data_IF_831642720233
#
_entry.id   IF_831642720233
#
_cell.length_a   1.000
_cell.length_b   1.000
_cell.length_c   1.000
_cell.angle_alpha   90.00
_cell.angle_beta   90.00
_cell.angle_gamma   90.00
#
_symmetry.space_group_name_H-M   'P 1'
#
loop_
_entity.id
_entity.type
_entity.pdbx_description
1 polymer ?
#
# COMPACT_ATOMS: atom_id res chain seq x y z
N UNK A 1 -4.12 -11.26 -1.06
CA UNK A 1 -2.57 -11.28 -0.64
C UNK A 1 -2.22 -10.59 0.31
N UNK A 2 -1.98 -11.17 1.63
CA UNK A 2 -1.70 -10.39 2.75
C UNK A 2 -0.09 -9.69 2.43
N UNK A 3 0.37 -8.89 2.99
CA UNK A 3 1.56 -8.27 3.51
C UNK A 3 1.86 -6.91 3.95
N UNK A 4 3.16 -6.53 4.25
CA UNK A 4 3.40 -4.97 4.53
C UNK A 4 4.44 -4.01 3.55
N UNK A 5 3.81 -3.59 3.46
CA UNK A 5 4.00 -2.00 2.79
C UNK A 5 5.46 -1.80 2.99
N UNK A 6 6.75 -2.65 2.50
CA UNK A 6 8.21 -2.42 2.58
C UNK A 6 8.71 -1.22 2.03
N UNK A 7 7.94 -0.24 0.66
CA UNK A 7 8.36 0.66 -0.06
C UNK A 7 7.35 1.45 -0.96
N UNK A 8 7.82 2.51 -0.80
CA UNK A 8 6.73 3.33 -2.17
C UNK A 8 7.56 3.90 -3.10
N UNK A 9 7.54 3.58 -4.07
CA UNK A 9 7.79 4.36 -5.68
C UNK A 9 7.15 5.30 -6.00
N UNK A 10 7.68 6.31 -6.65
CA UNK A 10 6.62 7.14 -7.83
C UNK A 10 7.91 7.45 -9.26
N UNK A 11 6.58 6.72 -10.39
CA UNK A 11 7.64 6.70 -11.58
C UNK A 11 6.62 7.31 -12.71
N UNK A 12 6.65 8.63 -12.17
CA UNK A 12 5.52 9.61 -13.57
C UNK A 12 4.40 9.64 -12.94
N UNK A 13 3.83 8.72 -13.90
CA UNK A 13 2.12 8.14 -13.74
C UNK A 13 1.57 6.89 -12.88
N UNK A 14 2.48 6.36 -12.36
CA UNK A 14 2.57 5.22 -11.85
C UNK A 14 3.22 4.76 -10.86
N UNK A 15 2.56 4.25 -9.71
CA UNK A 15 2.91 4.12 -8.54
C UNK A 15 3.50 2.97 -8.17
N UNK A 16 4.69 2.26 -7.31
CA UNK A 16 4.97 0.96 -7.04
C UNK A 16 4.74 0.85 -5.71
N UNK A 17 3.74 0.05 -4.97
CA UNK A 17 4.40 -0.58 -3.69
C UNK A 17 5.07 -1.61 -3.85
N UNK A 18 6.12 -2.11 -2.96
CA UNK A 18 6.16 -3.13 -3.04
C UNK A 18 5.87 -3.82 -1.55
N UNK A 19 5.59 -5.01 -1.62
CA UNK A 19 4.96 -5.49 -0.57
C UNK A 19 5.93 -6.75 0.15
N UNK A 20 6.45 -6.50 0.90
CA UNK A 20 7.22 -7.69 1.93
C UNK A 20 5.93 -8.76 2.36
N UNK A 21 6.13 -9.99 2.28
CA UNK A 21 5.33 -11.29 2.01
C UNK A 21 5.80 -12.13 2.90
N UNK A 22 5.47 -13.00 4.04
CA UNK A 22 5.35 -13.72 5.08
C UNK A 22 6.25 -14.85 4.19
N UNK A 23 6.55 -15.27 3.52
CA UNK A 23 7.37 -16.32 2.78
C UNK A 23 9.28 -15.27 2.94
N UNK A 24 9.00 -14.31 3.03
CA UNK A 24 10.38 -13.68 3.08
C UNK A 24 10.40 -13.26 1.55
N UNK A 25 8.94 -13.21 0.79
CA UNK A 25 9.51 -12.36 -0.62
C UNK A 25 8.89 -10.95 -0.37
N UNK A 26 9.43 -10.44 -1.36
CA UNK A 26 8.93 -8.86 -1.89
C UNK A 26 7.98 -9.19 -3.36
N UNK A 27 6.96 -8.39 -3.14
CA UNK A 27 6.52 -8.56 -4.34
C UNK A 27 5.81 -7.10 -4.66
N UNK A 28 5.80 -6.49 -5.65
CA UNK A 28 5.69 -5.23 -6.94
C UNK A 28 4.36 -4.82 -7.09
N UNK A 29 3.61 -3.94 -6.44
CA UNK A 29 2.13 -3.50 -7.10
C UNK A 29 1.69 -2.82 -7.26
N UNK A 30 1.47 -2.50 -8.73
CA UNK A 30 1.37 -1.32 -9.40
C UNK A 30 0.12 -0.61 -9.27
N UNK A 31 0.38 0.95 -9.45
CA UNK A 31 -1.15 1.94 -9.13
C UNK A 31 -1.13 2.72 -10.13
N UNK A 32 -1.97 3.72 -10.43
CA UNK A 32 -2.08 4.73 -11.48
C UNK A 32 -1.86 5.89 -10.14
N UNK A 33 -0.81 6.60 -10.44
CA UNK A 33 -0.11 7.49 -9.32
C UNK A 33 -2.29 8.68 -9.19
N UNK A 34 -2.36 9.26 -9.64
CA UNK A 34 -3.88 10.01 -9.01
C UNK A 34 -4.58 8.92 -8.29
N UNK A 35 -5.11 8.16 -8.58
CA UNK A 35 -6.46 6.94 -7.93
C UNK A 35 -5.37 6.84 -6.29
N UNK A 36 -3.95 6.24 -6.61
CA UNK A 36 -2.93 6.24 -5.37
C UNK A 36 -3.14 6.93 -4.46
N UNK A 37 -2.84 8.45 -5.05
CA UNK A 37 -2.79 10.04 -3.84
C UNK A 37 -4.30 9.85 -3.46
N UNK A 38 -5.21 9.71 -4.23
CA UNK A 38 -7.06 10.19 -3.59
C UNK A 38 -6.65 8.67 -2.09
N UNK A 39 -6.47 7.98 -2.23
CA UNK A 39 -6.58 6.55 -1.86
C UNK A 39 -5.65 6.77 -0.46
N UNK A 40 -4.42 7.11 -0.60
CA UNK A 40 -3.34 7.44 0.41
C UNK A 40 -3.89 8.68 1.30
N UNK A 41 -4.35 9.88 1.36
CA UNK A 41 -5.04 10.65 1.43
C UNK A 41 -6.14 10.28 2.59
N UNK A 42 -7.44 9.12 1.95
CA UNK A 42 -8.70 8.62 1.98
C UNK A 42 -8.11 8.04 3.81
N UNK A 43 -6.64 7.48 3.83
CA UNK A 43 -6.15 6.40 4.50
C UNK A 43 -5.50 7.50 5.91
N UNK A 44 -5.46 9.22 5.50
CA UNK A 44 -5.11 10.08 6.54
C UNK A 44 -3.26 9.82 6.18
N UNK A 45 -2.88 9.70 5.35
CA UNK A 45 -1.49 9.64 5.19
C UNK A 45 -0.99 11.03 4.44
N UNK A 46 -0.51 12.31 5.24
CA UNK A 46 0.40 13.15 4.85
C UNK A 46 1.20 12.98 3.58
N UNK A 47 1.97 11.78 4.10
CA UNK A 47 3.25 11.60 2.39
C UNK A 47 2.79 10.18 2.50
N UNK A 48 3.31 9.72 1.03
CA UNK A 48 3.64 7.93 1.01
C UNK A 48 4.51 7.39 1.51
N UNK A 49 5.18 7.67 2.59
CA UNK A 49 5.95 7.41 3.38
C UNK A 49 5.62 6.70 4.81
N UNK A 50 4.27 7.29 5.00
CA UNK A 50 3.61 7.20 5.93
C UNK A 50 2.83 6.03 5.67
N UNK A 51 2.54 5.21 4.81
CA UNK A 51 2.05 4.04 4.40
C UNK A 51 3.30 2.59 4.40
N UNK A 52 4.60 3.53 4.63
CA UNK A 52 5.43 2.04 4.79
C UNK A 52 5.62 1.93 6.62
N UNK A 53 5.05 0.07 6.69
CA UNK A 53 4.87 -0.59 7.51
C UNK A 53 3.81 -1.01 7.89
N UNK A 54 2.88 -0.26 7.21
CA UNK A 54 1.33 -0.86 6.89
C UNK A 54 0.88 -2.37 6.84
N UNK A 55 0.19 -2.99 7.33
CA UNK A 55 -0.32 -4.00 7.12
C UNK A 55 -1.21 -4.23 6.15
N UNK A 56 -1.45 -4.97 4.93
CA UNK A 56 -2.43 -4.69 3.92
C UNK A 56 -2.59 -6.15 3.38
N UNK A 57 -3.97 -6.42 2.93
CA UNK A 57 -4.47 -7.27 1.85
C UNK A 57 -4.62 -6.36 0.38
N UNK A 58 -3.80 -7.34 -1.01
CA UNK A 58 -4.12 -6.75 -2.02
C UNK A 58 -4.99 -7.86 -2.70
N UNK A 59 -6.03 -7.63 -3.34
CA UNK A 59 -6.83 -8.82 -3.93
C UNK A 59 -6.79 -9.22 -5.33
N UNK A 60 -5.40 -8.39 -6.30
CA UNK A 60 -5.15 -8.18 -7.68
C UNK A 60 -5.31 -6.59 -8.09
N UNK A 61 -6.47 -6.13 -7.63
CA UNK A 61 -6.99 -4.59 -7.71
C UNK A 61 -6.93 -3.68 -7.13
N UNK A 62 -7.18 -3.60 -4.95
CA UNK A 62 -6.83 -2.77 -4.51
C UNK A 62 -6.37 -3.35 -3.74
N UNK A 63 -6.33 -2.70 -2.59
CA UNK A 63 -4.98 -2.72 -1.57
C UNK A 63 -6.69 -2.37 -0.32
N UNK A 64 -6.74 -3.37 0.79
CA UNK A 64 -7.12 -2.71 1.79
C UNK A 64 -6.18 -2.71 3.25
N UNK A 65 -6.45 -1.62 4.01
CA UNK A 65 -5.27 -1.66 5.00
C UNK A 65 -6.19 -2.19 6.45
N UNK A 66 -4.99 -2.99 6.95
CA UNK A 66 -5.57 -4.07 8.02
C UNK A 66 -5.59 -3.72 9.42
N UNK A 67 -4.94 -2.17 9.57
CA UNK A 67 -4.50 -1.74 10.95
C UNK A 67 -5.70 -1.07 11.39
N UNK A 68 -6.71 -0.43 10.34
CA UNK A 68 -7.83 -0.47 10.44
C UNK A 68 -8.98 -0.43 11.67
N UNK A 69 -8.74 -2.04 11.57
CA UNK A 69 -10.01 -2.20 12.85
C UNK A 69 -9.66 -1.80 14.17
N UNK A 70 -10.39 -0.62 14.53
CA UNK A 70 -10.92 -0.44 15.58
C UNK A 70 -11.80 -1.39 16.25
N UNK A 71 -11.55 -1.84 17.35
CA UNK A 71 -11.95 -2.56 18.03
C UNK A 71 -13.45 -1.63 18.43
N UNK A 72 -14.50 -2.19 18.01
CA UNK A 72 -15.74 -2.00 18.36
C UNK A 72 -15.86 -2.47 19.96
#
# INVERSE_FOLDING_TARGET
MNGVISSVEGHGSIVILWLALEDGRTEPVYFDARPFSVMAETEGAESTDDLIGRPVFYNGETIEFLDNVEVA
#
